data_IF_562584194232
#
_entry.id   IF_562584194232
#
_cell.length_a   1.000
_cell.length_b   1.000
_cell.length_c   1.000
_cell.angle_alpha   90.00
_cell.angle_beta   90.00
_cell.angle_gamma   90.00
#
_symmetry.space_group_name_H-M   'P 1'
#
loop_
_entity.id
_entity.type
_entity.pdbx_description
1 polymer ?
#
# COMPACT_ATOMS: atom_id res chain seq x y z
N UNK A 1 -3.79 16.00 -16.45
CA UNK A 1 -4.21 16.55 -14.95
C UNK A 1 -3.86 17.96 -14.61
N UNK A 2 -2.62 17.65 -14.77
CA UNK A 2 -1.75 19.18 -14.78
C UNK A 2 -1.85 20.37 -15.43
N UNK A 3 -1.55 20.66 -16.81
CA UNK A 3 -2.50 21.02 -17.94
C UNK A 3 -3.62 21.76 -17.61
N UNK A 4 -5.12 20.95 -17.23
CA UNK A 4 -6.12 21.83 -17.23
C UNK A 4 -6.31 22.32 -15.47
N UNK A 5 -5.43 21.91 -14.83
CA UNK A 5 -5.34 22.89 -13.40
C UNK A 5 -4.41 24.28 -13.52
N UNK A 6 -3.11 23.87 -14.62
CA UNK A 6 -2.98 24.79 -14.40
C UNK A 6 -3.06 26.12 -15.53
N UNK A 7 -4.40 25.56 -16.27
CA UNK A 7 -5.24 26.71 -17.00
C UNK A 7 -5.85 27.48 -16.51
N UNK A 8 -6.79 26.56 -15.21
CA UNK A 8 -7.59 27.05 -14.40
C UNK A 8 -6.88 28.42 -13.67
N UNK A 9 -6.09 28.03 -13.16
CA UNK A 9 -5.66 28.91 -12.23
C UNK A 9 -4.73 30.06 -13.14
N UNK A 10 -4.54 29.65 -14.30
CA UNK A 10 -3.57 31.25 -14.58
C UNK A 10 -4.82 32.15 -15.24
N UNK A 11 -5.88 31.31 -15.41
CA UNK A 11 -7.28 31.90 -15.71
C UNK A 11 -7.89 33.02 -14.21
N UNK A 12 -7.13 32.46 -13.43
CA UNK A 12 -7.71 33.23 -12.38
C UNK A 12 -6.04 34.11 -11.80
N UNK A 13 -5.72 34.79 -12.35
CA UNK A 13 -4.19 35.39 -12.69
C UNK A 13 -3.25 35.52 -11.74
N UNK A 14 -3.39 34.13 -11.23
CA UNK A 14 -1.91 34.02 -10.41
C UNK A 14 -0.95 34.24 -10.90
N UNK A 15 -0.19 35.36 -11.86
CA UNK A 15 1.00 35.45 -12.23
C UNK A 15 2.28 34.72 -11.93
N UNK A 16 3.89 34.68 -11.35
CA UNK A 16 4.69 33.87 -11.61
C UNK A 16 4.16 32.69 -10.72
N UNK A 17 3.59 32.64 -9.96
CA UNK A 17 3.74 31.24 -8.99
C UNK A 17 2.59 30.51 -9.38
N UNK A 18 1.78 30.44 -10.28
CA UNK A 18 0.55 29.87 -11.15
C UNK A 18 1.05 27.92 -11.01
N UNK A 19 2.39 28.16 -11.26
CA UNK A 19 2.88 27.09 -11.25
C UNK A 19 3.35 25.76 -10.02
N UNK A 20 3.62 27.02 -8.82
CA UNK A 20 4.31 26.18 -7.85
C UNK A 20 2.64 25.98 -7.00
N UNK A 21 1.68 26.74 -7.44
CA UNK A 21 0.33 26.58 -6.59
C UNK A 21 -0.18 25.04 -6.93
N UNK A 22 -0.02 25.27 -8.88
CA UNK A 22 -1.11 23.55 -9.34
C UNK A 22 -0.05 22.69 -9.16
N UNK A 23 0.99 23.09 -8.66
CA UNK A 23 2.28 21.26 -8.12
C UNK A 23 1.91 21.16 -7.08
N UNK A 24 1.52 22.15 -5.96
CA UNK A 24 1.03 21.90 -4.22
C UNK A 24 -0.50 21.19 -4.69
N UNK A 25 -1.27 21.73 -4.89
CA UNK A 25 -2.71 21.42 -5.46
C UNK A 25 -2.93 19.78 -5.87
N UNK A 26 -2.46 20.09 -7.05
CA UNK A 26 -1.96 18.24 -7.71
C UNK A 26 -1.32 17.40 -6.84
N UNK A 27 -0.28 17.25 -5.55
CA UNK A 27 0.57 16.36 -4.73
C UNK A 27 -1.03 16.44 -3.48
N UNK A 28 -1.03 17.18 -3.42
CA UNK A 28 -2.14 17.08 -2.52
C UNK A 28 -3.64 16.20 -2.95
N UNK A 29 -4.10 16.39 -4.17
CA UNK A 29 -5.37 15.62 -4.73
C UNK A 29 -4.45 14.13 -4.99
N UNK A 30 -3.21 13.69 -5.68
CA UNK A 30 -2.87 12.19 -5.36
C UNK A 30 -3.18 11.81 -3.67
N UNK A 31 -2.39 12.35 -2.65
CA UNK A 31 -2.12 12.27 -1.56
C UNK A 31 -3.64 11.63 -0.83
N UNK A 32 -4.78 12.58 -1.03
CA UNK A 32 -5.81 12.64 -1.07
C UNK A 32 -6.44 10.68 -1.63
N UNK A 33 -6.53 10.94 -2.65
CA UNK A 33 -6.84 9.78 -3.59
C UNK A 33 -6.05 8.63 -3.02
N UNK A 34 -4.99 8.81 -2.48
CA UNK A 34 -3.93 7.44 -1.99
C UNK A 34 -4.56 7.31 -1.09
N UNK A 35 -4.92 8.50 0.17
CA UNK A 35 -5.52 7.82 1.46
C UNK A 35 -6.89 7.59 1.36
N UNK A 36 -7.69 7.89 0.49
CA UNK A 36 -9.06 7.24 0.09
C UNK A 36 -8.72 5.35 -0.05
N UNK A 37 -7.50 5.17 -1.11
CA UNK A 37 -7.38 3.99 -1.79
C UNK A 37 -6.99 3.01 -0.61
N UNK A 38 -6.34 3.63 0.18
CA UNK A 38 -5.68 2.41 1.42
C UNK A 38 -6.57 2.19 2.00
N UNK A 39 -7.26 3.45 2.79
CA UNK A 39 -8.94 2.82 3.55
C UNK A 39 -9.71 1.92 2.71
N UNK A 40 -9.98 2.18 1.79
CA UNK A 40 -10.89 1.27 1.06
C UNK A 40 -10.22 -0.17 0.75
N UNK A 41 -9.05 -0.17 0.45
CA UNK A 41 -8.30 -1.81 0.53
C UNK A 41 -8.50 -2.58 1.51
N UNK A 42 -8.03 -1.91 2.28
CA UNK A 42 -8.35 -2.14 3.79
C UNK A 42 -8.76 -3.09 3.90
N UNK A 43 -10.35 -2.52 4.08
CA UNK A 43 -11.70 -2.93 4.58
C UNK A 43 -12.29 -3.90 3.45
N UNK A 44 -12.04 -3.83 2.09
CA UNK A 44 -11.89 -5.08 1.39
C UNK A 44 -11.40 -6.27 1.66
N UNK A 45 -10.01 -6.36 1.68
CA UNK A 45 -9.26 -7.13 2.19
C UNK A 45 -9.91 -7.69 3.62
N UNK A 46 -10.23 -7.13 4.45
CA UNK A 46 -10.87 -7.90 5.97
C UNK A 46 -11.80 -8.09 5.09
N UNK A 47 -12.62 -8.17 5.01
CA UNK A 47 -13.99 -8.41 3.94
C UNK A 47 -14.10 -9.75 3.63
N UNK A 48 -13.28 -9.78 2.57
CA UNK A 48 -12.47 -11.42 1.38
C UNK A 48 -11.75 -11.86 2.63
N UNK A 49 -10.99 -11.92 3.35
CA UNK A 49 -10.41 -12.45 4.47
C UNK A 49 -11.16 -13.30 4.92
N UNK A 50 -12.02 -12.82 5.93
CA UNK A 50 -13.04 -13.28 6.92
C UNK A 50 -13.92 -14.71 5.82
N UNK A 51 -14.11 -14.20 4.68
CA UNK A 51 -15.12 -14.88 4.54
C UNK A 51 -14.40 -16.41 4.01
N UNK A 52 -13.29 -16.06 3.51
CA UNK A 52 -12.16 -16.93 2.85
C UNK A 52 -12.09 -17.71 3.95
N UNK A 53 -11.47 -17.45 4.82
CA UNK A 53 -10.79 -17.88 6.41
C UNK A 53 -12.08 -18.99 6.97
N UNK A 54 -13.02 -18.42 7.29
CA UNK A 54 -14.16 -18.93 7.91
C UNK A 54 -14.46 -20.50 7.09
N UNK A 55 -14.63 -20.35 5.74
CA UNK A 55 -14.89 -21.68 5.02
C UNK A 55 -13.60 -22.12 5.24
N UNK A 56 -12.02 -22.28 5.60
CA UNK A 56 -10.92 -23.26 6.08
C UNK A 56 -10.54 -23.54 7.18
N UNK A 57 -10.50 -22.75 8.16
CA UNK A 57 -10.26 -22.79 9.83
C UNK A 57 -10.17 -21.22 10.17
N UNK A 58 -11.39 -21.42 10.88
CA UNK A 58 -11.72 -19.99 11.90
C UNK A 58 -10.36 -19.04 12.41
N UNK A 59 -9.40 -19.94 12.88
CA UNK A 59 -8.08 -19.57 13.80
C UNK A 59 -7.27 -19.01 12.88
N UNK A 60 -7.45 -19.36 11.75
CA UNK A 60 -6.45 -18.69 10.65
C UNK A 60 -6.47 -17.38 10.31
N UNK A 61 -7.63 -16.79 10.21
CA UNK A 61 -8.02 -15.55 10.41
C UNK A 61 -7.23 -14.40 11.46
N UNK A 62 -7.06 -15.14 12.39
CA UNK A 62 -6.90 -14.39 13.86
C UNK A 62 -5.26 -14.36 13.63
N UNK A 63 -4.95 -15.12 13.31
CA UNK A 63 -3.16 -15.56 13.24
C UNK A 63 -2.78 -14.29 12.12
N UNK A 64 -2.93 -14.60 10.79
CA UNK A 64 -3.19 -13.47 9.87
C UNK A 64 -3.67 -11.48 10.29
N UNK A 65 -4.98 -12.15 11.40
CA UNK A 65 -4.56 -10.66 12.16
C UNK A 65 -3.30 -9.67 12.46
N UNK A 66 -3.36 -10.80 13.45
CA UNK A 66 -2.19 -10.72 14.33
C UNK A 66 -0.66 -10.63 13.75
N UNK A 67 -0.44 -11.37 13.00
CA UNK A 67 0.83 -10.84 11.92
C UNK A 67 0.62 -9.57 11.66
N UNK A 68 -0.32 -8.70 10.93
CA UNK A 68 -0.40 -7.76 10.84
C UNK A 68 -0.36 -7.10 9.01
N UNK A 69 -0.47 -8.94 8.22
CA UNK A 69 -0.03 -9.07 7.35
C UNK A 69 -1.16 -8.25 6.23
N UNK A 70 -2.56 -8.19 6.57
CA UNK A 70 -3.32 -7.88 5.64
C UNK A 70 -3.39 -5.89 5.72
N UNK A 71 -2.75 -5.51 7.04
CA UNK A 71 -2.44 -4.35 6.99
C UNK A 71 -1.33 -3.67 6.33
N UNK A 72 -0.18 -4.39 5.81
CA UNK A 72 0.72 -4.13 5.48
C UNK A 72 0.50 -4.68 3.87
N UNK A 73 0.09 -5.68 3.19
CA UNK A 73 -0.75 -5.79 2.12
C UNK A 73 -1.58 -4.71 1.45
N UNK A 74 -2.14 -3.90 2.29
CA UNK A 74 -3.07 -3.00 2.21
C UNK A 74 -1.93 -1.98 1.01
N UNK A 75 -1.04 -1.10 1.77
CA UNK A 75 0.17 -0.75 1.54
C UNK A 75 0.50 -0.87 0.17
N UNK A 76 0.71 -1.96 -0.41
CA UNK A 76 1.08 -2.06 -2.31
C UNK A 76 0.03 -1.91 -3.36
N UNK A 77 -0.98 -0.49 -2.53
CA UNK A 77 -1.51 0.41 -3.37
C UNK A 77 -1.32 1.47 -3.65
N UNK A 78 0.21 2.47 -2.17
CA UNK A 78 0.68 3.16 -2.41
C UNK A 78 1.59 3.23 -4.34
N UNK A 79 2.46 2.08 -4.02
CA UNK A 79 3.38 2.62 -5.31
C UNK A 79 2.58 2.05 -6.72
N UNK A 80 1.51 1.16 -6.53
CA UNK A 80 0.23 1.11 -7.94
C UNK A 80 0.21 2.56 -8.21
N UNK A 81 -0.70 3.37 -6.90
CA UNK A 81 -0.94 4.98 -7.28
C UNK A 81 -0.22 5.58 -8.01
N UNK A 82 1.34 5.39 -7.16
CA UNK A 82 1.91 6.20 -7.46
C UNK A 82 2.67 6.32 -9.29
N UNK A 83 3.05 5.10 -9.44
CA UNK A 83 3.00 4.58 -11.08
C UNK A 83 1.60 4.81 -11.98
N UNK A 84 0.59 4.93 -11.42
CA UNK A 84 -0.47 4.97 -11.96
C UNK A 84 0.04 6.74 -12.61
N UNK A 85 -0.06 7.84 -11.78
CA UNK A 85 0.02 9.06 -11.36
C UNK A 85 1.27 9.83 -12.28
N UNK A 86 2.65 8.43 -12.57
CA UNK A 86 3.50 8.74 -13.23
C UNK A 86 3.07 9.70 -14.36
N UNK A 87 3.78 10.72 -15.06
CA UNK A 87 3.12 11.42 -16.07
C UNK A 87 2.39 12.57 -15.86
N UNK A 88 2.01 12.82 -14.54
CA UNK A 88 0.95 14.19 -14.26
C UNK A 88 1.71 15.00 -13.85
N UNK A 89 3.13 15.29 -14.03
CA UNK A 89 4.46 16.05 -13.07
C UNK A 89 5.52 16.05 -13.67
N UNK A 90 5.22 16.85 -14.90
CA UNK A 90 6.73 16.65 -15.77
C UNK A 90 8.31 17.01 -15.11
N UNK A 91 8.14 17.38 -13.92
CA UNK A 91 9.55 18.37 -13.54
C UNK A 91 9.78 17.36 -12.51
N UNK A 92 8.79 16.56 -12.06
CA UNK A 92 9.03 15.85 -10.10
C UNK A 92 8.49 14.29 -10.90
N UNK A 93 8.38 13.80 -11.99
CA UNK A 93 8.13 12.54 -12.25
C UNK A 93 8.80 11.34 -12.08
N UNK A 94 10.23 11.70 -12.08
CA UNK A 94 11.45 11.10 -12.00
C UNK A 94 11.55 10.84 -10.49
N UNK A 95 11.24 11.57 -9.37
CA UNK A 95 11.11 11.58 -7.88
C UNK A 95 10.37 10.93 -7.33
N UNK A 96 8.81 10.91 -8.03
CA UNK A 96 7.95 10.31 -8.00
C UNK A 96 7.85 8.42 -8.31
N UNK A 97 8.97 8.32 -9.56
CA UNK A 97 9.45 6.84 -9.94
C UNK A 97 10.00 6.19 -9.16
N UNK A 98 11.12 7.08 -8.21
CA UNK A 98 11.92 6.46 -7.58
C UNK A 98 11.29 6.30 -6.37
N UNK A 99 10.85 7.50 -5.34
CA UNK A 99 10.18 7.26 -4.26
C UNK A 99 9.39 5.87 -4.48
N UNK A 100 8.07 5.44 -5.66
CA UNK A 100 7.47 4.19 -5.81
C UNK A 100 8.61 2.80 -6.13
N UNK A 101 9.52 3.18 -6.08
CA UNK A 101 9.97 1.83 -6.26
C UNK A 101 10.69 1.29 -5.14
N UNK A 102 11.56 2.03 -4.51
CA UNK A 102 11.46 2.41 -2.90
C UNK A 102 10.83 1.76 -1.91
N UNK A 103 9.16 2.37 -1.97
CA UNK A 103 8.44 2.31 -1.52
C UNK A 103 7.94 0.05 -1.44
N UNK A 104 8.23 0.43 -2.84
CA UNK A 104 8.02 -0.71 -3.68
C UNK A 104 8.43 -2.27 -2.79
N UNK A 105 9.99 -2.10 -3.16
CA UNK A 105 10.84 -2.58 -2.66
C UNK A 105 10.70 -3.01 -0.72
N UNK A 106 10.34 -2.17 -0.20
CA UNK A 106 10.29 -2.42 1.04
C UNK A 106 9.45 -2.34 1.52
N UNK A 107 7.86 -2.76 0.74
CA UNK A 107 6.54 -3.27 1.09
C UNK A 107 7.08 -4.94 1.05
N UNK A 108 7.70 -5.04 -0.11
CA UNK A 108 7.72 -6.57 -0.35
C UNK A 108 8.66 -7.52 0.85
N UNK A 109 9.67 -6.95 1.47
CA UNK A 109 10.14 -7.23 2.41
C UNK A 109 9.40 -7.22 3.68
N UNK A 110 8.48 -6.55 3.72
CA UNK A 110 7.58 -6.02 5.03
C UNK A 110 6.18 -6.91 5.01
N UNK A 111 6.18 -7.16 3.62
CA UNK A 111 4.85 -8.52 3.38
C UNK A 111 5.64 -10.10 3.41
N UNK A 112 6.63 -10.13 2.82
CA UNK A 112 7.42 -11.45 3.35
C UNK A 112 8.28 -11.77 4.35
N UNK A 113 8.25 -10.94 5.56
CA UNK A 113 8.35 -10.94 6.36
C UNK A 113 6.92 -11.12 8.04
N UNK A 114 5.95 -10.61 7.31
CA UNK A 114 4.93 -10.99 7.84
C UNK A 114 4.23 -11.97 7.61
N UNK A 115 4.54 -12.66 6.43
CA UNK A 115 3.93 -14.07 5.75
C UNK A 115 4.69 -15.01 6.50
N UNK A 116 5.72 -14.90 6.45
CA UNK A 116 6.36 -15.98 6.96
C UNK A 116 6.35 -15.92 8.62
N UNK A 117 6.19 -15.06 9.32
CA UNK A 117 5.85 -15.27 10.72
C UNK A 117 4.19 -15.70 11.14
N UNK A 118 3.29 -15.67 9.87
CA UNK A 118 2.08 -15.74 10.03
C UNK A 118 1.89 -17.42 9.75
N UNK A 119 2.83 -17.88 8.52
CA UNK A 119 2.93 -19.12 8.77
C UNK A 119 3.70 -19.93 9.52
N UNK A 120 4.91 -19.83 9.63
CA UNK A 120 5.22 -20.07 11.36
C UNK A 120 4.01 -20.47 12.73
N UNK A 121 3.54 -19.23 12.75
CA UNK A 121 2.43 -19.93 14.20
C UNK A 121 1.35 -20.59 13.49
N UNK A 122 1.19 -20.77 12.12
CA UNK A 122 0.05 -22.07 11.81
C UNK A 122 0.73 -22.83 11.79
N UNK A 123 2.04 -23.28 11.62
CA UNK A 123 2.99 -24.45 11.53
C UNK A 123 2.94 -24.98 12.66
N UNK A 124 3.40 -23.80 13.65
CA UNK A 124 3.50 -24.54 15.63
C UNK A 124 1.84 -25.22 16.47
N UNK A 125 1.11 -24.40 15.42
CA UNK A 125 -0.51 -24.98 15.65
C UNK A 125 -0.73 -26.47 15.53
N UNK A 126 0.36 -26.47 14.99
CA UNK A 126 -0.18 -28.46 14.46
C UNK A 126 0.90 -29.40 15.19
N UNK A 127 0.21 -30.58 15.40
CA UNK A 127 1.31 -31.19 16.49
C UNK A 127 2.13 -32.12 16.22
N UNK A 128 2.53 -32.06 14.66
CA UNK A 128 3.80 -32.21 13.94
C UNK A 128 4.80 -31.32 14.33
N UNK A 129 4.78 -30.00 14.93
CA UNK A 129 6.09 -28.89 14.75
C UNK A 129 6.17 -29.45 16.39
N UNK A 130 5.76 -30.45 17.09
CA UNK A 130 6.60 -30.57 18.37
C UNK A 130 7.73 -31.55 17.94
N UNK A 131 7.46 -32.52 17.05
CA UNK A 131 8.07 -33.54 16.99
C UNK A 131 9.41 -33.01 15.68
N UNK A 132 8.98 -32.28 15.26
CA UNK A 132 9.96 -31.53 13.62
C UNK A 132 9.80 -29.78 13.76
N UNK A 133 10.05 -29.12 14.51
CA UNK A 133 9.73 -27.85 14.93
C UNK A 133 11.20 -26.95 13.41
N UNK A 134 10.32 -26.66 12.64
CA UNK A 134 11.26 -25.71 11.39
C UNK A 134 11.53 -24.10 12.64
N UNK A 135 12.62 -24.63 12.94
CA UNK A 135 13.25 -23.15 13.52
C UNK A 135 14.10 -22.62 12.05
N UNK A 136 13.41 -21.76 12.01
CA UNK A 136 13.74 -20.44 11.09
C UNK A 136 14.18 -19.29 12.32
N UNK A 137 15.55 -18.78 12.62
CA UNK A 137 15.62 -17.97 13.64
C UNK A 137 15.19 -16.53 12.89
N UNK A 138 14.32 -15.35 14.01
CA UNK A 138 13.97 -14.28 13.73
C UNK A 138 13.75 -13.69 15.39
#
# INVERSE_FOLDING_TARGET
MYNRIFDILNKLGTGQYASLLTYIAVFLLILIICFITIWLTRVALIKIMIRVFKRINPGWNTIWQKNAFYRRLSWIVVPIIFNLFNGSLPDYNFVLKKSADIISALLFVFIISSFLNAFEEIYRSYEISKTRPIKGII
#
